data_IF_853492560727
#
_entry.id   IF_853492560727
#
_cell.length_a   1.000
_cell.length_b   1.000
_cell.length_c   1.000
_cell.angle_alpha   90.00
_cell.angle_beta   90.00
_cell.angle_gamma   90.00
#
_symmetry.space_group_name_H-M   'P 1'
#
loop_
_entity.id
_entity.type
_entity.pdbx_description
1 polymer ?
#
# COMPACT_ATOMS: atom_id res chain seq x y z
N UNK A 1 6.13 22.66 2.62
CA UNK A 1 6.22 21.37 2.95
C UNK A 1 6.23 20.10 2.29
N UNK A 2 7.44 19.66 2.01
CA UNK A 2 7.53 18.69 1.34
C UNK A 2 6.66 17.54 1.17
N UNK A 3 5.66 17.18 1.33
CA UNK A 3 4.95 15.98 1.36
C UNK A 3 5.43 14.97 1.05
N UNK A 4 6.26 13.53 1.50
CA UNK A 4 7.47 12.76 1.23
C UNK A 4 6.16 11.52 0.86
N UNK A 5 6.77 11.62 -0.68
CA UNK A 5 5.78 10.48 -1.31
C UNK A 5 5.62 9.16 -0.45
N UNK A 6 6.59 8.90 0.17
CA UNK A 6 6.93 7.70 1.18
C UNK A 6 5.44 7.49 2.60
N UNK A 7 5.36 8.91 2.79
CA UNK A 7 4.49 9.08 4.01
C UNK A 7 2.63 8.89 3.21
N UNK A 8 2.85 9.22 2.34
CA UNK A 8 1.17 9.32 1.56
C UNK A 8 1.47 7.20 0.95
N UNK A 9 2.53 6.31 0.86
CA UNK A 9 2.09 5.02 0.35
C UNK A 9 1.94 4.81 2.06
N UNK A 10 2.79 5.20 2.82
CA UNK A 10 2.31 4.04 4.19
C UNK A 10 0.83 4.55 4.80
N UNK A 11 0.46 5.89 4.77
CA UNK A 11 -0.98 6.13 4.76
C UNK A 11 -1.63 4.64 4.18
N UNK A 12 -1.89 5.00 2.85
CA UNK A 12 -2.48 3.38 1.82
C UNK A 12 -2.31 2.45 2.15
N UNK A 13 -1.45 2.25 2.66
CA UNK A 13 -1.00 0.90 3.18
C UNK A 13 -1.38 -0.13 4.41
N UNK A 14 -1.60 1.22 5.76
CA UNK A 14 -2.00 1.35 6.50
C UNK A 14 -3.52 1.13 6.21
N UNK A 15 -4.21 1.67 5.33
CA UNK A 15 -5.73 2.01 5.37
C UNK A 15 -6.40 0.50 4.67
N UNK A 16 -5.32 0.51 3.87
CA UNK A 16 -5.80 -0.87 3.34
C UNK A 16 -5.82 -2.48 3.80
N UNK A 17 -4.48 -2.60 5.19
CA UNK A 17 -5.08 -3.08 6.46
C UNK A 17 -6.23 -3.10 6.45
N UNK A 18 -6.49 -1.65 7.07
CA UNK A 18 -7.94 -1.33 8.04
C UNK A 18 -9.51 -1.89 7.20
N UNK A 19 -9.21 -1.53 6.09
CA UNK A 19 -10.22 -2.10 4.91
C UNK A 19 -10.53 -3.55 5.10
N UNK A 20 -8.89 -4.11 4.42
CA UNK A 20 -9.41 -5.92 4.93
C UNK A 20 -9.55 -6.52 5.95
N UNK A 21 -9.43 -6.15 7.00
CA UNK A 21 -9.77 -6.15 8.62
C UNK A 21 -11.37 -6.41 8.24
N UNK A 22 -12.09 -4.68 8.15
CA UNK A 22 -13.32 -5.14 7.97
C UNK A 22 -13.95 -5.76 7.16
N UNK A 23 -13.27 -6.48 5.56
CA UNK A 23 -13.56 -6.96 4.79
C UNK A 23 -13.68 -8.45 5.09
N UNK A 24 -12.65 -9.49 5.69
CA UNK A 24 -13.08 -10.62 6.57
C UNK A 24 -14.18 -10.31 7.34
N UNK A 25 -13.67 -9.48 8.52
CA UNK A 25 -15.18 -9.19 9.35
C UNK A 25 -16.57 -9.34 8.61
N UNK A 26 -16.69 -8.70 7.62
CA UNK A 26 -18.09 -8.86 6.84
C UNK A 26 -17.95 -9.86 6.15
N UNK A 27 -17.13 -10.74 5.81
CA UNK A 27 -16.66 -12.21 5.26
C UNK A 27 -17.27 -13.20 6.00
N UNK A 28 -17.38 -12.93 7.20
CA UNK A 28 -17.73 -14.12 8.24
C UNK A 28 -19.20 -13.82 8.46
N UNK A 29 -19.91 -13.06 8.55
CA UNK A 29 -21.43 -13.56 7.81
C UNK A 29 -21.79 -13.72 6.09
N UNK A 30 -20.71 -13.86 5.15
CA UNK A 30 -21.13 -14.19 4.02
C UNK A 30 -20.08 -13.71 3.20
N UNK A 31 -19.18 -14.33 2.33
CA UNK A 31 -18.51 -13.97 1.06
C UNK A 31 -19.08 -13.17 0.26
N UNK A 32 -20.05 -13.71 -0.47
CA UNK A 32 -21.04 -12.87 -0.97
C UNK A 32 -21.79 -11.74 -0.82
N UNK A 33 -21.08 -11.46 0.20
CA UNK A 33 -22.24 -9.72 0.63
C UNK A 33 -21.27 -8.83 -0.32
N UNK A 34 -22.62 -8.13 -1.10
CA UNK A 34 -21.99 -6.74 -1.69
C UNK A 34 -21.15 -5.67 -0.86
N UNK A 35 -21.12 -6.10 0.09
CA UNK A 35 -20.38 -4.78 1.44
C UNK A 35 -18.96 -5.48 1.40
N UNK A 36 -18.64 -7.24 1.71
CA UNK A 36 -17.49 -8.16 1.67
C UNK A 36 -16.81 -7.64 0.08
N UNK A 37 -17.39 -7.57 -0.99
CA UNK A 37 -16.51 -7.76 -2.33
C UNK A 37 -16.25 -5.79 -2.24
N UNK A 38 -17.18 -5.49 -1.94
CA UNK A 38 -16.49 -3.69 -2.12
C UNK A 38 -15.48 -3.39 -1.41
N UNK A 39 -15.69 -3.79 -0.46
CA UNK A 39 -14.33 -3.79 0.78
C UNK A 39 -12.78 -4.51 -0.30
N UNK A 40 -13.27 -5.76 -0.58
CA UNK A 40 -12.12 -6.50 -0.74
C UNK A 40 -11.36 -5.56 -2.42
N UNK A 41 -12.04 -5.05 -2.76
CA UNK A 41 -12.05 -4.04 -4.16
C UNK A 41 -11.30 -3.14 -3.79
N UNK A 42 -11.50 -2.57 -2.58
CA UNK A 42 -11.37 -0.99 -2.52
C UNK A 42 -9.42 -1.38 -1.61
N UNK A 43 -9.35 -2.37 -0.77
CA UNK A 43 -8.31 -2.56 -0.40
C UNK A 43 -7.40 -3.73 -1.35
N UNK A 44 -7.83 -3.79 -2.38
CA UNK A 44 -6.26 -4.41 -3.46
C UNK A 44 -6.67 -3.09 -4.19
N UNK A 45 -7.13 -2.38 -4.28
CA UNK A 45 -6.83 -0.75 -5.16
C UNK A 45 -5.46 -0.19 -3.87
N UNK A 46 -6.05 -0.17 -3.03
CA UNK A 46 -5.19 0.22 -1.98
C UNK A 46 -3.46 -0.02 -1.72
N UNK A 47 -3.67 -1.91 -2.38
CA UNK A 47 -2.17 -2.68 -2.14
C UNK A 47 -1.57 -2.29 -3.70
N UNK A 48 -2.78 -1.92 -4.54
CA UNK A 48 -2.02 -1.51 -5.36
C UNK A 48 -1.16 -0.62 -5.75
N UNK A 49 -1.32 0.50 -4.86
CA UNK A 49 -1.03 1.81 -4.75
C UNK A 49 0.04 1.77 -3.86
N UNK A 50 0.41 1.33 -2.86
CA UNK A 50 0.99 0.50 -1.86
C UNK A 50 2.34 0.11 -2.32
N UNK A 51 2.09 -1.11 -3.29
CA UNK A 51 3.13 -1.86 -4.07
C UNK A 51 3.83 -0.64 -4.90
N UNK A 52 2.93 0.02 -5.94
CA UNK A 52 3.96 1.34 -6.15
C UNK A 52 4.74 2.01 -5.69
N UNK A 53 4.21 2.36 -4.82
CA UNK A 53 5.11 2.91 -3.65
C UNK A 53 6.28 2.59 -3.11
N UNK A 54 6.23 0.76 -2.86
CA UNK A 54 7.63 0.53 -2.03
C UNK A 54 8.23 0.27 -3.19
N UNK A 55 7.98 0.00 -4.36
CA UNK A 55 8.63 -0.16 -5.75
C UNK A 55 9.16 1.25 -5.96
N UNK A 56 9.25 2.22 -6.15
CA UNK A 56 9.44 3.09 -5.98
C UNK A 56 10.75 3.64 -4.65
N UNK A 57 10.15 3.47 -4.00
CA UNK A 57 11.37 3.47 -2.65
C UNK A 57 12.50 2.40 -2.90
N UNK A 58 11.96 1.30 -2.97
CA UNK A 58 13.17 0.29 -3.65
C UNK A 58 14.36 1.00 -4.38
N UNK A 59 13.47 1.47 -5.69
CA UNK A 59 14.89 1.90 -6.96
C UNK A 59 15.11 3.36 -6.34
N UNK A 60 14.33 4.11 -5.65
CA UNK A 60 15.18 5.54 -4.99
C UNK A 60 16.61 5.02 -4.21
N UNK A 61 16.06 3.87 -3.07
CA UNK A 61 17.14 3.19 -2.31
C UNK A 61 18.23 2.78 -3.05
N UNK A 62 18.15 1.88 -3.78
CA UNK A 62 19.32 1.33 -4.95
C UNK A 62 20.06 2.44 -5.81
N UNK A 63 19.32 3.60 -6.27
CA UNK A 63 20.17 4.73 -6.99
C UNK A 63 21.06 5.20 -6.01
N UNK A 64 20.27 6.03 -5.11
CA UNK A 64 21.14 5.94 -3.65
C UNK A 64 22.82 6.03 -3.40
N UNK A 65 22.41 4.84 -3.14
CA UNK A 65 23.24 3.60 -3.02
C UNK A 65 24.65 3.26 -3.73
N UNK A 66 24.03 3.02 -5.46
CA UNK A 66 24.97 3.47 -6.52
C UNK A 66 25.22 5.19 -6.53
N UNK A 67 25.11 5.80 -5.88
CA UNK A 67 25.61 7.17 -6.10
C UNK A 67 26.57 7.67 -5.24
N UNK A 68 27.06 6.77 -3.28
CA UNK A 68 27.58 6.66 -2.39
C UNK A 68 28.88 5.68 -3.34
N UNK A 69 28.72 5.03 -3.75
CA UNK A 69 29.76 3.86 -4.53
C UNK A 69 30.49 4.34 -5.14
N UNK A 70 29.77 5.55 -6.09
CA UNK A 70 30.78 6.07 -7.32
C UNK A 70 31.50 7.32 -6.95
N UNK A 71 30.84 7.67 -5.43
CA UNK A 71 31.98 8.43 -4.95
C UNK A 71 33.02 8.22 -3.57
N UNK A 72 33.26 7.05 -4.06
CA UNK A 72 34.55 6.59 -2.78
C UNK A 72 35.38 5.98 -4.23
#
# INVERSE_FOLDING_TARGET
MRRTPLFMGLVYTLMGIVFTYFAIRSANHGLWNFTTILLMLVATFDFGVAIRVFTLHRRIKHIQKNKDQNKK
#
